data_IF_907231302632
#
_entry.id   IF_907231302632
#
_cell.length_a   1.000
_cell.length_b   1.000
_cell.length_c   1.000
_cell.angle_alpha   90.00
_cell.angle_beta   90.00
_cell.angle_gamma   90.00
#
_symmetry.space_group_name_H-M   'P 1'
#
loop_
_entity.id
_entity.type
_entity.pdbx_description
1 polymer ?
#
# COMPACT_ATOMS: atom_id res chain seq x y z
N UNK A 1 8.46 -12.07 -28.72
CA UNK A 1 9.23 -10.70 -28.52
C UNK A 1 9.23 -10.42 -26.94
N UNK A 2 9.55 -10.04 -25.78
CA UNK A 2 9.00 -9.26 -24.58
C UNK A 2 9.01 -8.04 -24.94
N UNK A 3 7.74 -7.49 -24.27
CA UNK A 3 7.24 -6.35 -24.12
C UNK A 3 8.35 -5.24 -24.04
N UNK A 4 8.67 -4.02 -24.53
CA UNK A 4 9.34 -3.11 -23.84
C UNK A 4 8.60 -2.43 -23.04
N UNK A 5 8.40 -2.03 -21.86
CA UNK A 5 7.82 -1.52 -20.33
C UNK A 5 8.49 -0.20 -19.97
N UNK A 6 7.74 0.49 -20.03
CA UNK A 6 8.42 2.59 -19.17
C UNK A 6 7.44 2.29 -17.90
N UNK A 7 8.23 1.96 -16.93
CA UNK A 7 7.57 2.65 -15.76
C UNK A 7 8.02 3.64 -14.77
N UNK A 8 6.82 4.45 -14.75
CA UNK A 8 6.96 5.80 -14.03
C UNK A 8 6.59 5.45 -12.19
N UNK A 9 7.38 6.22 -11.71
CA UNK A 9 7.00 6.22 -10.48
C UNK A 9 7.50 7.01 -9.71
N UNK A 10 6.78 7.92 -8.39
CA UNK A 10 6.46 8.80 -7.72
C UNK A 10 8.02 8.58 -6.23
N UNK A 11 8.31 8.00 -6.35
CA UNK A 11 9.36 8.00 -5.14
C UNK A 11 10.13 6.65 -5.20
N UNK A 12 11.54 6.46 -5.10
CA UNK A 12 12.49 5.60 -5.50
C UNK A 12 12.45 4.54 -4.20
N UNK A 13 12.24 2.97 -4.42
CA UNK A 13 11.65 1.82 -4.02
C UNK A 13 13.25 1.67 -2.92
N UNK A 14 13.83 2.14 -2.68
CA UNK A 14 15.16 1.05 -1.59
C UNK A 14 15.26 2.76 -1.14
N UNK A 15 15.56 2.47 0.40
CA UNK A 15 15.05 0.72 1.26
C UNK A 15 13.44 0.89 0.76
N UNK A 16 13.09 0.02 0.84
CA UNK A 16 11.49 -0.43 1.19
C UNK A 16 11.23 -0.33 2.73
N UNK A 17 11.17 1.04 2.97
CA UNK A 17 10.67 1.18 4.25
C UNK A 17 9.38 1.67 4.31
N UNK A 18 8.25 1.23 3.32
CA UNK A 18 7.10 1.98 3.69
C UNK A 18 6.33 0.89 2.44
N UNK A 19 4.77 0.67 2.64
CA UNK A 19 4.06 -0.31 2.33
C UNK A 19 4.11 0.17 0.52
N UNK A 20 4.14 1.49 0.20
CA UNK A 20 4.27 1.74 -1.04
C UNK A 20 5.25 1.38 -1.86
N UNK A 21 6.37 1.33 -1.15
CA UNK A 21 7.63 1.21 -1.88
C UNK A 21 8.30 -0.37 -1.57
N UNK A 22 7.40 -1.22 -0.43
CA UNK A 22 7.55 -2.89 -0.79
C UNK A 22 6.49 -3.21 -2.15
N UNK A 23 5.27 -2.97 -1.91
CA UNK A 23 4.54 -3.04 -3.13
C UNK A 23 5.18 -2.85 -4.47
N UNK A 24 6.06 -1.69 -4.86
CA UNK A 24 6.86 -1.01 -6.21
C UNK A 24 7.51 -2.31 -6.93
N UNK A 25 8.78 -2.51 -5.48
CA UNK A 25 9.83 -3.62 -5.71
C UNK A 25 9.02 -5.09 -6.39
N UNK A 26 8.09 -5.31 -5.48
CA UNK A 26 7.16 -6.58 -5.96
C UNK A 26 6.86 -6.20 -7.76
N UNK A 27 5.87 -5.00 -8.18
CA UNK A 27 6.12 -4.74 -9.19
C UNK A 27 7.01 -4.72 -10.22
N UNK A 28 8.54 -3.87 -9.80
CA UNK A 28 9.56 -4.00 -10.60
C UNK A 28 9.93 -5.87 -10.91
N UNK A 29 10.44 -6.68 -9.63
CA UNK A 29 10.62 -7.29 -10.48
C UNK A 29 9.81 -8.64 -11.35
N UNK A 30 8.65 -8.21 -10.98
CA UNK A 30 7.06 -9.14 -12.45
C UNK A 30 7.73 -8.25 -13.33
N UNK A 31 7.52 -7.27 -13.49
CA UNK A 31 7.87 -6.45 -14.83
C UNK A 31 9.42 -7.06 -15.64
N UNK A 32 10.14 -7.35 -14.72
CA UNK A 32 11.50 -7.85 -15.29
C UNK A 32 11.53 -9.01 -15.75
N UNK A 33 10.69 -10.10 -15.04
CA UNK A 33 10.13 -11.49 -15.64
C UNK A 33 9.41 -11.03 -16.69
N UNK A 34 8.74 -10.50 -16.71
CA UNK A 34 7.27 -10.02 -17.92
C UNK A 34 7.95 -9.52 -19.08
N UNK A 35 8.33 -8.50 -19.18
CA UNK A 35 9.07 -7.61 -20.07
C UNK A 35 10.60 -7.13 -20.08
N UNK A 36 11.12 -5.71 -21.19
CA UNK A 36 12.20 -5.32 -21.00
C UNK A 36 12.07 -3.88 -20.52
N UNK A 37 12.44 -3.57 -18.82
CA UNK A 37 12.04 -2.90 -18.37
C UNK A 37 12.73 -1.85 -18.36
N UNK A 38 12.36 -0.55 -18.63
CA UNK A 38 12.58 0.80 -18.40
C UNK A 38 12.37 1.46 -17.03
N UNK A 39 12.92 1.90 -15.68
CA UNK A 39 12.51 3.09 -14.67
C UNK A 39 12.73 4.10 -14.97
N UNK A 40 11.77 5.35 -14.80
CA UNK A 40 12.12 6.54 -14.28
C UNK A 40 10.98 6.84 -12.91
N UNK A 41 11.98 7.63 -12.38
CA UNK A 41 11.56 7.50 -10.41
C UNK A 41 12.20 9.00 -10.18
N UNK A 42 11.48 9.38 -9.40
CA UNK A 42 12.07 10.75 -8.52
C UNK A 42 12.86 10.29 -7.54
N UNK A 43 14.01 10.72 -7.08
CA UNK A 43 14.41 10.47 -5.74
C UNK A 43 15.07 11.54 -5.14
N UNK A 44 15.65 11.10 -3.91
CA UNK A 44 16.68 12.54 -3.01
C UNK A 44 17.79 11.10 -2.48
N UNK A 45 18.73 12.38 -2.09
CA UNK A 45 20.31 11.89 -1.73
C UNK A 45 21.43 11.81 -2.86
N UNK A 46 21.74 10.68 -2.33
CA UNK A 46 22.85 10.15 -3.85
C UNK A 46 22.23 9.19 -4.74
N UNK A 47 22.34 9.92 -5.80
CA UNK A 47 21.46 8.85 -6.64
C UNK A 47 21.89 7.99 -7.86
N UNK A 48 23.65 7.67 -7.87
CA UNK A 48 24.30 7.25 -8.15
C UNK A 48 24.40 6.01 -6.93
N UNK A 49 24.35 5.90 -6.00
CA UNK A 49 24.20 5.30 -5.38
C UNK A 49 23.11 4.25 -4.97
N UNK A 50 21.92 5.27 -5.19
CA UNK A 50 20.38 4.57 -5.21
C UNK A 50 20.51 3.71 -6.54
N UNK A 51 20.71 4.39 -7.58
CA UNK A 51 20.81 3.27 -9.24
C UNK A 51 21.43 2.24 -9.15
N UNK A 52 22.89 1.74 -8.71
CA UNK A 52 23.80 0.71 -8.48
C UNK A 52 22.92 0.13 -7.26
N UNK A 53 22.30 -0.03 -5.80
CA UNK A 53 21.76 -0.69 -4.88
C UNK A 53 20.53 -1.13 -5.66
N UNK A 54 19.90 -0.58 -6.37
CA UNK A 54 18.62 -1.28 -7.19
C UNK A 54 18.92 -1.96 -8.20
N UNK A 55 20.25 -1.67 -9.40
CA UNK A 55 20.64 -2.75 -10.34
C UNK A 55 21.15 -3.54 -9.92
N UNK A 56 21.73 -3.85 -8.43
CA UNK A 56 22.17 -4.91 -7.82
C UNK A 56 21.35 -5.93 -7.42
N UNK A 57 20.12 -5.50 -7.07
CA UNK A 57 18.39 -5.56 -6.29
C UNK A 57 18.05 -6.40 -7.14
N UNK A 58 17.63 -5.81 -8.90
CA UNK A 58 17.29 -6.26 -9.79
C UNK A 58 18.12 -6.11 -11.13
N UNK A 59 18.88 -7.24 -11.36
CA UNK A 59 20.06 -7.20 -11.99
C UNK A 59 19.52 -7.23 -13.49
N UNK A 60 18.13 -7.42 -13.46
CA UNK A 60 17.20 -7.92 -15.10
C UNK A 60 16.78 -6.81 -15.37
N UNK A 61 16.71 -5.26 -14.81
CA UNK A 61 16.36 -4.34 -15.46
C UNK A 61 17.35 -3.83 -16.10
N UNK A 62 16.54 -3.12 -17.49
CA UNK A 62 17.39 -3.12 -18.71
C UNK A 62 18.11 -1.23 -18.09
N UNK A 63 17.16 -0.26 -17.78
CA UNK A 63 17.68 1.26 -17.48
C UNK A 63 16.83 1.52 -16.30
N UNK A 64 17.87 2.28 -15.36
CA UNK A 64 16.98 2.93 -14.50
C UNK A 64 17.51 4.53 -14.70
N UNK A 65 16.30 5.23 -14.30
CA UNK A 65 16.48 6.99 -14.56
C UNK A 65 15.95 7.55 -12.95
N UNK A 66 16.81 8.09 -12.88
CA UNK A 66 16.59 8.29 -11.91
C UNK A 66 16.08 10.41 -11.64
N UNK A 67 15.51 10.79 -11.11
CA UNK A 67 14.94 12.74 -11.37
C UNK A 67 15.39 13.07 -9.68
N UNK A 68 16.52 13.85 -9.64
CA UNK A 68 15.67 14.63 -8.48
C UNK A 68 15.16 15.38 -7.83
N UNK A 69 14.09 14.84 -6.89
CA UNK A 69 12.70 15.84 -6.61
C UNK A 69 12.79 15.80 -5.05
N UNK A 70 12.56 16.96 -4.36
CA UNK A 70 12.41 16.87 -3.35
C UNK A 70 10.62 16.61 -2.83
N UNK A 71 10.35 14.97 -2.67
CA UNK A 71 9.48 14.55 -1.93
C UNK A 71 8.77 14.85 -0.48
N UNK A 72 9.84 15.02 0.48
CA UNK A 72 9.46 15.93 1.25
C UNK A 72 9.47 16.84 2.13
N UNK A 73 8.72 17.74 1.58
CA UNK A 73 8.35 19.42 1.56
C UNK A 73 8.08 19.80 2.45
N UNK A 74 7.64 18.72 4.07
CA UNK A 74 6.93 19.72 4.86
C UNK A 74 7.49 20.84 5.35
N UNK A 75 8.67 20.78 5.77
CA UNK A 75 9.22 22.35 5.90
C UNK A 75 9.98 22.88 4.81
N UNK A 76 10.20 23.08 3.40
CA UNK A 76 10.30 23.70 2.75
C UNK A 76 9.58 24.41 2.10
N UNK A 77 9.85 25.88 2.63
CA UNK A 77 9.09 26.86 1.98
C UNK A 77 8.80 27.02 0.53
N UNK A 78 10.27 27.12 -0.14
CA UNK A 78 10.02 27.47 -1.52
C UNK A 78 9.62 26.28 -2.18
N UNK A 79 9.89 25.26 -1.92
CA UNK A 79 9.21 23.92 -2.34
C UNK A 79 7.20 24.09 -2.21
N UNK A 80 7.02 24.60 -0.82
CA UNK A 80 5.29 24.69 -0.95
C UNK A 80 4.84 25.93 -2.16
N UNK A 81 5.70 27.03 -1.86
CA UNK A 81 5.65 28.17 -3.14
C UNK A 81 5.52 27.68 -4.59
N UNK A 82 6.09 27.17 -4.87
CA UNK A 82 6.36 26.22 -6.42
C UNK A 82 5.19 25.55 -6.56
N UNK A 83 4.72 24.14 -5.42
CA UNK A 83 3.66 23.74 -5.73
C UNK A 83 1.97 24.07 -5.80
N UNK A 84 2.08 25.11 -4.67
CA UNK A 84 0.71 25.93 -5.24
C UNK A 84 0.99 26.82 -5.88
N UNK A 85 2.10 27.77 -6.75
CA UNK A 85 2.40 28.06 -7.94
C UNK A 85 1.70 26.97 -9.47
N UNK A 86 2.32 25.81 -9.10
CA UNK A 86 1.63 24.97 -9.80
C UNK A 86 0.07 24.47 -9.96
N UNK A 87 -0.24 24.67 -8.74
CA UNK A 87 -1.52 24.46 -8.57
C UNK A 87 -2.57 25.16 -9.40
N UNK A 88 -2.55 26.38 -9.30
CA UNK A 88 -3.01 27.83 -9.35
C UNK A 88 -2.70 27.87 -11.31
N UNK A 89 -1.39 27.52 -11.84
CA UNK A 89 -0.97 27.69 -13.01
C UNK A 89 -1.02 26.83 -14.53
N UNK A 90 -1.39 25.17 -13.42
CA UNK A 90 -1.79 24.36 -14.27
C UNK A 90 -3.17 23.59 -13.68
N UNK A 91 -3.72 24.39 -12.68
CA UNK A 91 -5.41 23.74 -12.35
C UNK A 91 -5.22 22.58 -11.70
N UNK A 92 -3.63 22.30 -11.45
CA UNK A 92 -3.62 21.02 -11.06
C UNK A 92 -4.12 20.84 -9.56
N UNK A 93 -4.22 19.49 -8.52
CA UNK A 93 -4.78 19.41 -7.55
C UNK A 93 -3.23 19.48 -6.94
N UNK A 94 -2.90 19.16 -5.51
CA UNK A 94 -1.73 19.38 -4.76
C UNK A 94 -1.03 18.45 -4.86
N UNK A 95 -2.01 17.07 -5.33
CA UNK A 95 -1.20 15.53 -5.02
C UNK A 95 -0.38 15.71 -7.16
N UNK A 96 -0.94 16.11 -7.79
CA UNK A 96 -0.39 15.85 -8.95
C UNK A 96 0.68 17.53 -9.14
N UNK A 97 0.08 18.55 -8.60
CA UNK A 97 1.24 19.83 -8.68
C UNK A 97 2.63 19.49 -8.11
N UNK A 98 2.76 18.57 -6.75
CA UNK A 98 3.76 18.22 -6.11
C UNK A 98 5.05 17.85 -6.63
N UNK A 99 4.38 16.63 -7.79
CA UNK A 99 5.19 16.31 -8.70
C UNK A 99 5.57 16.58 -10.15
N UNK A 100 5.43 17.86 -10.18
CA UNK A 100 5.68 18.60 -11.76
C UNK A 100 6.90 18.95 -12.09
N UNK A 101 7.66 18.40 -12.56
CA UNK A 101 9.42 18.57 -12.34
C UNK A 101 9.53 18.85 -13.73
N UNK A 102 10.31 19.78 -14.54
CA UNK A 102 10.78 19.44 -16.01
C UNK A 102 11.92 19.35 -16.43
N UNK A 103 12.67 18.56 -15.51
CA UNK A 103 14.07 17.85 -15.54
C UNK A 103 13.55 16.09 -15.47
N UNK A 104 12.18 15.63 -15.04
CA UNK A 104 11.21 14.70 -15.31
C UNK A 104 10.90 14.49 -16.65
N UNK A 105 10.22 15.56 -16.72
CA UNK A 105 9.43 15.98 -18.58
C UNK A 105 10.73 15.51 -19.57
N UNK A 106 11.77 16.40 -19.11
CA UNK A 106 13.25 16.58 -20.67
C UNK A 106 13.71 15.04 -20.36
N UNK A 107 13.60 14.26 -19.60
CA UNK A 107 14.11 13.25 -19.12
C UNK A 107 13.37 11.61 -20.18
N UNK A 108 11.84 12.36 -19.30
CA UNK A 108 11.07 11.14 -19.83
C UNK A 108 10.80 11.50 -21.99
N UNK A 109 11.23 13.25 -22.05
CA UNK A 109 11.08 12.91 -23.39
C UNK A 109 12.12 12.61 -24.47
N UNK A 110 13.60 12.36 -23.72
CA UNK A 110 15.14 11.47 -24.27
C UNK A 110 14.77 10.10 -23.93
N UNK A 111 14.05 9.58 -23.11
CA UNK A 111 13.53 8.01 -22.88
C UNK A 111 12.86 7.62 -24.15
N UNK A 112 11.52 8.25 -24.45
CA UNK A 112 10.71 8.19 -25.35
C UNK A 112 11.18 8.34 -26.98
N UNK A 113 12.51 9.43 -26.68
CA UNK A 113 13.03 9.72 -28.52
C UNK A 113 14.29 8.08 -28.70
N UNK A 114 14.46 7.40 -27.30
CA UNK A 114 15.33 6.54 -27.97
C UNK A 114 14.80 5.59 -28.29
N UNK A 115 14.03 4.47 -27.97
CA UNK A 115 13.23 3.48 -28.29
C UNK A 115 11.26 3.64 -28.56
N UNK A 116 10.73 2.96 -28.28
CA UNK A 116 9.42 2.65 -29.06
C UNK A 116 8.99 1.50 -27.53
N UNK A 117 7.74 1.66 -26.89
CA UNK A 117 7.60 1.14 -26.01
C UNK A 117 6.33 0.70 -26.12
N UNK A 118 5.85 -0.52 -25.76
CA UNK A 118 4.34 -1.34 -26.08
C UNK A 118 3.50 -0.91 -24.92
N UNK A 119 4.04 -0.94 -23.66
CA UNK A 119 3.18 -0.42 -22.36
C UNK A 119 3.83 0.52 -21.62
N UNK A 120 3.23 1.33 -21.24
CA UNK A 120 3.44 2.70 -20.18
C UNK A 120 2.93 3.06 -19.08
N UNK A 121 3.50 2.31 -18.03
CA UNK A 121 2.43 1.70 -16.87
C UNK A 121 3.02 3.16 -16.05
N UNK A 122 2.41 4.51 -15.08
CA UNK A 122 1.86 4.96 -14.39
C UNK A 122 2.23 4.54 -12.62
N UNK A 123 3.05 4.55 -12.07
CA UNK A 123 2.54 3.65 -10.73
C UNK A 123 2.34 5.43 -9.60
N UNK A 124 0.88 5.63 -8.98
CA UNK A 124 0.59 6.45 -8.53
C UNK A 124 -0.02 7.70 -9.94
N UNK A 125 -1.00 7.33 -10.65
CA UNK A 125 -2.06 7.47 -11.32
C UNK A 125 -1.92 9.02 -11.61
N UNK A 126 -2.82 9.46 -10.41
CA UNK A 126 -2.73 10.95 -9.85
C UNK A 126 -1.93 11.81 -9.51
N UNK A 127 -0.32 11.54 -8.98
CA UNK A 127 0.63 12.33 -9.10
C UNK A 127 1.32 12.24 -10.46
N UNK A 128 1.44 11.34 -11.30
CA UNK A 128 2.31 11.36 -12.43
C UNK A 128 1.23 11.40 -13.49
N UNK A 129 -0.06 11.68 -13.61
CA UNK A 129 -0.80 12.03 -14.56
C UNK A 129 -0.42 13.80 -14.85
N UNK A 130 0.05 14.37 -14.51
CA UNK A 130 0.77 15.87 -15.27
C UNK A 130 1.36 15.29 -16.27
N UNK A 131 2.22 14.45 -16.71
CA UNK A 131 2.41 13.62 -17.51
C UNK A 131 1.92 13.10 -19.12
N UNK A 132 0.79 12.68 -18.88
CA UNK A 132 -0.12 11.79 -19.77
C UNK A 132 -0.15 12.72 -20.85
N UNK A 133 -0.37 14.23 -21.28
CA UNK A 133 -0.30 14.80 -22.16
C UNK A 133 0.95 14.62 -23.20
N UNK A 134 1.77 14.88 -22.19
CA UNK A 134 3.13 14.30 -23.04
C UNK A 134 3.17 12.74 -23.52
N UNK A 135 2.73 12.18 -22.90
CA UNK A 135 3.39 10.41 -23.45
C UNK A 135 2.08 10.68 -24.61
N UNK A 136 0.89 10.66 -24.40
CA UNK A 136 0.16 10.58 -25.50
C UNK A 136 0.28 11.37 -26.55
N UNK A 137 1.17 12.47 -27.02
CA UNK A 137 1.90 12.87 -27.90
C UNK A 137 3.25 12.47 -28.40
N UNK A 138 4.24 11.94 -26.98
CA UNK A 138 5.33 11.48 -27.80
C UNK A 138 5.61 9.69 -27.97
N UNK A 139 3.91 9.18 -27.82
CA UNK A 139 4.21 7.75 -27.57
C UNK A 139 2.48 7.16 -27.60
N UNK A 140 2.01 7.82 -28.96
CA UNK A 140 0.71 7.89 -28.96
C UNK A 140 0.37 5.76 -29.37
N UNK A 141 1.33 5.54 -29.80
CA UNK A 141 1.18 4.19 -30.56
C UNK A 141 1.35 3.04 -28.74
N UNK A 142 1.84 3.57 -27.68
CA UNK A 142 1.59 2.43 -26.29
C UNK A 142 0.41 2.26 -25.64
N UNK A 143 -0.19 1.33 -25.21
CA UNK A 143 -1.18 1.26 -24.03
C UNK A 143 -0.30 2.03 -22.87
N UNK A 144 -1.20 2.82 -22.02
CA UNK A 144 -0.75 3.87 -21.10
C UNK A 144 -1.45 3.17 -20.16
N UNK A 145 -0.69 2.50 -19.30
CA UNK A 145 -1.96 1.64 -18.11
C UNK A 145 -1.65 2.58 -16.57
N UNK A 146 -2.31 2.27 -15.72
CA UNK A 146 -1.82 2.70 -14.29
C UNK A 146 -1.95 1.48 -13.27
N UNK A 147 -1.17 1.76 -12.10
CA UNK A 147 -1.22 1.11 -10.61
C UNK A 147 -2.21 2.14 -9.65
N UNK A 148 -2.81 1.96 -9.31
CA UNK A 148 -3.48 2.90 -8.59
C UNK A 148 -2.91 2.39 -6.89
N UNK A 149 -2.05 2.78 -6.21
CA UNK A 149 -1.83 2.80 -5.31
C UNK A 149 -2.76 3.64 -3.62
N UNK A 150 -3.20 4.02 -4.09
CA UNK A 150 -4.19 4.86 -3.62
C UNK A 150 -5.09 6.35 -4.24
N UNK A 151 -6.75 6.08 -3.84
CA UNK A 151 -7.71 6.93 -4.44
C UNK A 151 -7.67 8.54 -3.62
N UNK A 152 -6.86 9.13 -3.90
CA UNK A 152 -6.69 10.26 -3.12
C UNK A 152 -7.60 11.45 -3.41
N UNK A 153 -8.71 11.32 -3.81
CA UNK A 153 -10.20 11.86 -3.09
C UNK A 153 -10.54 10.97 -2.03
N UNK A 154 -10.59 10.03 -2.11
CA UNK A 154 -10.70 8.98 -0.43
C UNK A 154 -9.95 9.70 0.40
N UNK A 155 -8.55 9.81 0.37
CA UNK A 155 -7.73 10.49 1.29
C UNK A 155 -8.02 11.71 1.90
N UNK A 156 -8.58 12.18 0.94
CA UNK A 156 -8.96 13.91 1.47
C UNK A 156 -10.45 13.88 1.99
N UNK A 157 -11.41 12.71 1.67
CA UNK A 157 -12.60 12.67 2.15
C UNK A 157 -12.43 12.18 3.47
N UNK A 158 -11.81 11.42 4.02
CA UNK A 158 -11.23 10.81 4.88
C UNK A 158 -10.94 11.89 6.44
N UNK A 159 -9.99 12.49 5.50
CA UNK A 159 -9.16 13.99 6.25
C UNK A 159 -10.52 14.72 6.66
N UNK A 160 -11.27 15.46 5.36
CA UNK A 160 -12.47 15.97 5.70
C UNK A 160 -13.66 15.39 6.92
N UNK A 161 -13.84 14.11 6.98
CA UNK A 161 -14.39 13.52 8.15
C UNK A 161 -13.96 14.00 9.39
N UNK A 162 -12.61 13.57 9.75
CA UNK A 162 -11.79 13.69 11.19
C UNK A 162 -11.50 15.16 11.09
N UNK A 163 -11.27 15.96 10.62
CA UNK A 163 -11.38 17.26 11.15
C UNK A 163 -12.87 18.25 11.48
N UNK A 164 -13.17 18.88 12.50
CA UNK A 164 -13.59 19.32 12.85
C UNK A 164 -13.58 20.85 11.82
N UNK A 165 -15.09 21.49 12.16
CA UNK A 165 -15.22 22.49 11.30
C UNK A 165 -14.45 23.90 11.09
N UNK A 166 -13.15 23.45 10.12
CA UNK A 166 -12.40 24.77 10.10
C UNK A 166 -11.84 25.33 9.08
N UNK A 167 -11.59 26.54 8.62
CA UNK A 167 -10.25 27.33 7.23
C UNK A 167 -9.66 25.55 6.70
N UNK A 168 -8.86 24.75 7.28
CA UNK A 168 -8.42 23.91 6.60
C UNK A 168 -9.69 22.77 5.82
N UNK A 169 -10.78 22.32 7.01
CA UNK A 169 -11.76 21.60 6.36
C UNK A 169 -12.23 22.22 4.70
N UNK A 170 -12.34 23.39 4.66
CA UNK A 170 -13.16 23.87 3.64
C UNK A 170 -11.90 23.83 2.13
N UNK A 171 -10.91 24.32 2.66
CA UNK A 171 -9.80 24.23 1.66
C UNK A 171 -9.77 22.85 1.19
N UNK A 172 -9.76 21.66 2.08
CA UNK A 172 -9.74 20.23 1.67
C UNK A 172 -10.88 19.96 1.00
N UNK A 173 -12.16 20.83 1.32
CA UNK A 173 -13.67 20.33 -0.06
C UNK A 173 -13.09 20.95 -1.06
N UNK A 174 -12.63 21.68 -1.00
CA UNK A 174 -12.45 22.70 -2.63
C UNK A 174 -11.46 21.97 -3.27
N UNK A 175 -10.45 20.88 -2.86
CA UNK A 175 -9.18 20.18 -3.12
C UNK A 175 -9.58 18.95 -3.73
N UNK A 176 -10.46 18.52 -2.83
CA UNK A 176 -11.22 17.46 -3.12
C UNK A 176 -11.84 17.44 -4.46
N UNK A 177 -12.55 18.18 -4.72
CA UNK A 177 -13.64 18.77 -6.01
C UNK A 177 -12.53 18.37 -6.95
N UNK A 178 -11.22 19.46 -6.91
CA UNK A 178 -10.04 19.63 -8.42
C UNK A 178 -9.76 17.88 -8.23
N UNK A 179 -9.35 17.80 -7.15
CA UNK A 179 -7.98 15.99 -7.53
C UNK A 179 -9.48 14.91 -7.84
N UNK A 180 -10.78 15.12 -7.82
CA UNK A 180 -11.64 14.12 -8.27
C UNK A 180 -11.49 14.47 -9.95
N UNK A 181 -12.13 15.79 -10.00
CA UNK A 181 -12.12 15.97 -11.56
C UNK A 181 -10.79 15.64 -12.36
N UNK A 182 -9.69 16.14 -11.69
CA UNK A 182 -8.45 15.19 -12.20
C UNK A 182 -8.17 14.14 -12.69
N UNK A 183 -8.36 13.30 -11.19
CA UNK A 183 -8.18 11.70 -11.30
C UNK A 183 -9.45 11.67 -12.09
N UNK A 184 -10.52 11.94 -12.67
CA UNK A 184 -11.59 11.39 -13.61
C UNK A 184 -10.94 11.72 -15.08
N UNK A 185 -10.43 12.90 -14.87
CA UNK A 185 -9.87 12.93 -16.60
C UNK A 185 -8.38 12.00 -16.58
N UNK A 186 -7.73 12.14 -15.93
CA UNK A 186 -6.45 10.80 -15.75
C UNK A 186 -6.38 9.66 -16.38
N UNK A 187 -7.86 9.07 -15.29
CA UNK A 187 -8.62 7.76 -15.69
C UNK A 187 -8.87 7.61 -17.09
N UNK A 188 -9.70 9.02 -17.75
CA UNK A 188 -10.51 8.64 -18.84
C UNK A 188 -9.17 8.44 -20.00
N UNK A 189 -8.09 9.06 -19.75
CA UNK A 189 -6.96 8.80 -20.40
C UNK A 189 -6.26 7.79 -20.37
N UNK A 190 -6.29 6.80 -19.51
CA UNK A 190 -5.60 5.55 -19.32
C UNK A 190 -6.61 4.22 -20.12
N UNK A 191 -5.57 3.51 -20.95
CA UNK A 191 -5.63 2.19 -21.49
C UNK A 191 -6.48 0.74 -20.63
N UNK A 192 -5.40 0.88 -19.46
CA UNK A 192 -5.91 0.02 -18.07
C UNK A 192 -5.74 0.37 -16.94
N UNK A 193 -6.31 0.42 -15.91
CA UNK A 193 -6.14 -0.08 -14.43
C UNK A 193 -6.30 -0.82 -13.60
N UNK A 194 -4.60 -0.74 -13.34
CA UNK A 194 -4.66 -1.90 -11.92
C UNK A 194 -4.74 -1.53 -10.52
N UNK A 195 -5.55 -1.98 -9.77
CA UNK A 195 -6.01 -1.83 -8.36
C UNK A 195 -5.56 -2.63 -7.29
N UNK A 196 -4.57 -2.12 -6.20
CA UNK A 196 -4.31 -3.14 -5.41
C UNK A 196 -4.97 -3.77 -4.52
N UNK A 197 -6.42 -3.38 -4.60
CA UNK A 197 -7.57 -3.69 -3.47
C UNK A 197 -8.84 -3.75 -4.17
N UNK A 198 -9.82 -4.90 -3.84
CA UNK A 198 -10.47 -5.67 -4.77
C UNK A 198 -12.09 -4.25 -4.23
N UNK A 199 -12.01 -3.87 -3.32
CA UNK A 199 -12.51 -2.35 -3.02
C UNK A 199 -12.59 -1.45 -4.13
N UNK A 200 -11.02 -0.69 -4.57
CA UNK A 200 -11.06 0.32 -5.21
C UNK A 200 -11.30 -0.30 -6.44
N UNK A 201 -11.06 -1.41 -6.68
CA UNK A 201 -11.19 -1.80 -8.48
C UNK A 201 -12.98 -1.91 -8.58
N UNK A 202 -13.54 -2.26 -7.50
CA UNK A 202 -15.08 -2.37 -8.01
C UNK A 202 -15.86 -0.89 -7.46
N UNK A 203 -14.81 -0.17 -6.59
CA UNK A 203 -15.31 1.52 -6.62
C UNK A 203 -14.99 2.49 -8.24
N UNK A 204 -13.87 1.85 -8.73
CA UNK A 204 -13.51 2.37 -10.08
C UNK A 204 -14.42 1.69 -11.32
N UNK A 205 -14.62 0.75 -11.12
CA UNK A 205 -15.25 -0.15 -12.10
C UNK A 205 -16.99 0.72 -12.05
N UNK A 206 -17.86 1.02 -11.05
CA UNK A 206 -19.00 1.85 -10.95
C UNK A 206 -18.74 3.37 -11.09
N UNK A 207 -17.71 3.69 -11.52
CA UNK A 207 -17.57 4.75 -11.65
C UNK A 207 -17.04 5.13 -13.30
N UNK A 208 -17.06 4.27 -14.13
CA UNK A 208 -16.90 4.71 -15.64
C UNK A 208 -17.59 3.69 -16.41
N UNK A 209 -17.54 3.98 -17.91
CA UNK A 209 -17.40 3.16 -19.28
C UNK A 209 -17.01 2.10 -19.55
N UNK A 210 -17.49 1.20 -20.00
CA UNK A 210 -15.95 -0.06 -19.72
C UNK A 210 -15.16 0.25 -20.18
N UNK A 211 -14.22 -0.02 -19.18
CA UNK A 211 -13.11 0.13 -19.06
C UNK A 211 -12.25 -1.06 -18.42
N UNK A 212 -11.13 -1.44 -18.76
CA UNK A 212 -10.18 -2.74 -18.30
C UNK A 212 -9.90 -2.05 -16.85
N UNK A 213 -10.12 -2.94 -16.26
CA UNK A 213 -9.69 -2.48 -14.65
C UNK A 213 -10.06 -3.74 -14.02
N UNK A 214 -8.68 -4.21 -13.29
CA UNK A 214 -8.22 -5.58 -12.51
C UNK A 214 -7.78 -5.34 -11.39
N UNK A 215 -7.87 -5.99 -10.67
CA UNK A 215 -7.11 -6.40 -9.53
C UNK A 215 -5.78 -6.81 -9.59
N UNK A 216 -4.47 -6.19 -9.19
CA UNK A 216 -3.48 -6.67 -9.06
C UNK A 216 -2.63 -6.92 -7.55
N UNK A 217 -2.44 -8.03 -7.47
CA UNK A 217 -2.58 -8.74 -5.61
C UNK A 217 -1.01 -7.68 -5.30
N UNK A 218 -0.46 -7.39 -4.80
CA UNK A 218 0.44 -6.77 -4.30
C UNK A 218 1.57 -8.13 -3.58
N UNK A 219 2.86 -7.71 -3.86
CA UNK A 219 3.75 -9.01 -3.61
C UNK A 219 4.52 -8.78 -2.07
N UNK A 220 4.38 -10.03 -0.79
CA UNK A 220 5.29 -9.68 -0.01
C UNK A 220 5.94 -10.84 -0.20
N UNK A 221 7.41 -10.82 0.24
CA UNK A 221 8.32 -11.69 0.81
C UNK A 221 7.93 -12.66 1.12
N UNK A 222 7.79 -14.10 0.89
CA UNK A 222 7.51 -14.94 1.83
C UNK A 222 8.45 -15.47 2.80
N UNK A 223 7.59 -15.80 4.33
CA UNK A 223 8.83 -16.08 5.24
C UNK A 223 9.78 -17.37 4.96
N UNK A 224 10.59 -16.97 5.15
CA UNK A 224 11.72 -18.29 4.73
C UNK A 224 11.59 -19.48 6.15
N UNK A 225 10.88 -19.29 6.73
CA UNK A 225 10.86 -19.85 7.83
C UNK A 225 9.48 -20.23 8.38
N UNK A 226 8.96 -20.95 7.05
CA UNK A 226 7.55 -21.55 6.97
C UNK A 226 7.68 -23.03 7.88
N UNK A 227 8.50 -23.64 8.46
CA UNK A 227 9.04 -24.46 9.08
C UNK A 227 9.24 -24.22 10.86
N UNK A 228 9.28 -23.32 10.97
CA UNK A 228 9.44 -23.06 12.81
C UNK A 228 8.79 -22.38 13.62
N UNK A 229 7.43 -22.26 13.66
CA UNK A 229 6.44 -22.26 14.34
C UNK A 229 5.99 -23.55 14.94
N UNK A 230 6.79 -24.03 15.35
CA UNK A 230 7.17 -25.15 16.78
C UNK A 230 5.80 -24.77 17.30
N UNK A 231 5.17 -25.80 17.92
CA UNK A 231 3.86 -25.88 18.69
C UNK A 231 4.45 -25.29 19.81
N UNK A 232 3.76 -24.52 20.33
CA UNK A 232 3.30 -24.09 21.56
C UNK A 232 4.46 -23.06 22.11
N UNK A 233 4.58 -21.77 22.38
CA UNK A 233 4.26 -21.59 23.56
C UNK A 233 3.21 -21.46 24.10
N UNK A 234 2.70 -22.61 24.60
CA UNK A 234 1.44 -22.00 26.27
C UNK A 234 1.73 -20.78 26.84
N UNK A 235 1.50 -20.17 25.85
CA UNK A 235 1.15 -18.69 27.11
C UNK A 235 -0.15 -18.78 27.61
N UNK A 236 -0.21 -18.92 28.46
CA UNK A 236 -1.84 -18.95 29.40
C UNK A 236 -2.54 -17.52 29.32
N UNK A 237 -1.37 -16.57 28.78
CA UNK A 237 -1.84 -14.84 28.68
C UNK A 237 -2.10 -14.89 27.02
N UNK A 238 -3.26 -14.58 27.08
CA UNK A 238 -3.90 -13.64 25.55
C UNK A 238 -2.90 -12.83 25.28
N UNK A 239 -1.89 -12.33 24.31
CA UNK A 239 -1.36 -11.79 23.77
C UNK A 239 -1.51 -10.75 22.44
N UNK A 240 -2.04 -9.89 22.34
CA UNK A 240 -2.41 -9.26 21.15
C UNK A 240 -1.11 -8.70 20.72
N UNK A 241 -0.73 -8.86 19.51
CA UNK A 241 0.14 -7.69 18.50
C UNK A 241 -0.50 -7.04 17.81
N UNK A 242 0.08 -5.91 17.79
CA UNK A 242 -0.24 -4.40 16.44
C UNK A 242 1.01 -3.98 16.17
N UNK A 243 1.18 -4.00 14.91
CA UNK A 243 2.67 -3.89 14.22
C UNK A 243 2.11 -2.57 12.88
N UNK A 244 3.19 -1.32 13.31
CA UNK A 244 2.58 -0.10 12.41
C UNK A 244 3.31 1.40 12.91
N UNK A 245 3.65 1.81 12.11
CA UNK A 245 3.85 3.88 12.17
C UNK A 245 2.63 4.18 12.49
N UNK A 246 2.25 4.06 14.15
CA UNK A 246 1.24 5.07 14.57
C UNK A 246 0.97 6.35 14.22
N UNK A 247 2.35 6.94 13.77
CA UNK A 247 2.53 8.49 13.92
C UNK A 247 1.54 8.80 12.50
N UNK A 248 1.39 7.32 11.74
CA UNK A 248 0.51 8.10 10.43
C UNK A 248 -0.82 7.56 11.03
N UNK A 249 -2.00 8.80 10.96
CA UNK A 249 -3.12 8.87 10.86
C UNK A 249 -4.14 7.61 10.54
N UNK A 250 -4.27 7.04 9.84
CA UNK A 250 -5.43 5.68 9.91
C UNK A 250 -4.93 4.42 10.89
N UNK A 251 -3.28 4.88 11.08
CA UNK A 251 -2.87 3.79 12.07
C UNK A 251 -3.63 4.08 13.87
N UNK A 252 -3.07 5.61 13.78
CA UNK A 252 -3.32 6.00 15.05
C UNK A 252 -4.65 5.81 15.49
N UNK A 253 -5.55 6.12 14.37
CA UNK A 253 -7.37 5.66 14.71
C UNK A 253 -7.17 4.26 14.63
N UNK A 254 -6.55 3.59 14.06
CA UNK A 254 -6.76 2.04 14.70
C UNK A 254 -6.37 1.38 15.79
N UNK A 255 -5.09 1.88 16.26
CA UNK A 255 -4.96 1.78 17.62
C UNK A 255 -5.88 2.46 18.67
N UNK A 256 -6.29 3.70 18.56
CA UNK A 256 -7.13 4.15 19.32
C UNK A 256 -8.76 3.48 19.63
N UNK A 257 -8.96 3.17 18.14
CA UNK A 257 -10.45 1.82 18.63
C UNK A 257 -10.01 0.66 19.28
N UNK A 258 -8.98 0.31 19.09
CA UNK A 258 -8.54 -0.75 19.83
C UNK A 258 -8.95 -0.72 21.46
N UNK A 259 -7.69 0.28 21.60
CA UNK A 259 -7.78 0.28 23.05
C UNK A 259 -9.11 0.91 23.95
N UNK A 260 -9.73 1.28 22.87
CA UNK A 260 -11.22 2.45 23.22
C UNK A 260 -12.00 1.59 23.63
N UNK A 261 -12.26 0.84 22.42
CA UNK A 261 -13.59 0.12 21.71
C UNK A 261 -13.58 -1.38 22.10
N UNK A 262 -12.39 -2.01 21.44
CA UNK A 262 -12.31 -3.37 21.74
C UNK A 262 -11.44 -3.85 23.21
N UNK A 263 -10.37 -3.12 23.27
CA UNK A 263 -9.86 -3.73 24.53
C UNK A 263 -10.80 -3.95 25.91
N UNK A 264 -11.55 -2.47 26.44
CA UNK A 264 -12.34 -3.25 27.62
C UNK A 264 -13.41 -4.12 27.62
N UNK A 265 -13.74 -4.56 26.21
CA UNK A 265 -14.80 -5.81 26.05
C UNK A 265 -13.86 -7.14 26.35
N UNK A 266 -12.98 -7.00 25.75
CA UNK A 266 -11.77 -7.93 25.66
C UNK A 266 -11.36 -8.33 26.96
N UNK A 267 -11.20 -7.26 27.77
CA UNK A 267 -10.50 -7.33 29.07
C UNK A 267 -11.65 -7.85 30.25
N UNK A 268 -12.78 -7.77 29.70
CA UNK A 268 -14.24 -8.52 30.74
C UNK A 268 -14.33 -9.71 29.87
N UNK A 269 -14.17 -10.18 28.99
CA UNK A 269 -13.92 -11.99 28.98
C UNK A 269 -12.38 -12.49 29.38
N UNK A 270 -11.47 -11.54 29.20
CA UNK A 270 -10.00 -12.66 29.42
C UNK A 270 -9.48 -11.44 30.49
N UNK A 271 -9.47 -10.85 31.24
CA UNK A 271 -8.74 -10.16 32.31
C UNK A 271 -7.48 -10.18 32.40
N UNK A 272 -6.79 -10.83 31.78
CA UNK A 272 -5.17 -11.03 31.90
C UNK A 272 -4.62 -10.77 30.53
N UNK A 273 -5.69 -10.49 29.09
CA UNK A 273 -4.87 -10.04 28.11
C UNK A 273 -4.46 -8.95 27.72
N UNK A 274 -3.16 -9.01 27.19
CA UNK A 274 -2.33 -7.88 26.92
C UNK A 274 -2.07 -7.35 25.27
N UNK A 275 -1.57 -6.31 24.94
CA UNK A 275 -1.43 -5.69 24.03
C UNK A 275 0.05 -5.45 23.93
N UNK A 276 0.69 -5.86 22.98
CA UNK A 276 2.24 -5.13 22.38
C UNK A 276 1.83 -4.22 21.23
N UNK A 277 2.32 -3.52 21.35
CA UNK A 277 2.55 -1.98 20.14
C UNK A 277 4.09 -2.21 19.70
N UNK A 278 3.98 -2.53 18.27
CA UNK A 278 5.40 -2.37 17.69
C UNK A 278 5.70 -1.27 16.57
N UNK A 279 6.57 -0.93 16.94
CA UNK A 279 6.80 0.66 15.18
C UNK A 279 6.42 2.43 16.18
N UNK A 280 6.55 2.68 14.99
CA UNK A 280 7.16 4.30 15.56
C UNK A 280 5.46 5.03 16.08
N UNK A 281 5.83 5.91 17.45
CA UNK A 281 4.57 6.31 18.28
C UNK A 281 4.26 5.07 19.23
N UNK A 282 4.43 4.12 19.24
CA UNK A 282 3.41 2.94 20.13
C UNK A 282 4.43 3.32 21.44
N UNK A 283 5.47 3.65 22.12
CA UNK A 283 5.78 4.19 23.43
C UNK A 283 5.33 5.03 24.17
N UNK A 284 4.79 6.28 22.93
CA UNK A 284 3.70 7.65 23.19
C UNK A 284 2.46 7.30 23.94
N UNK A 285 1.94 5.91 22.79
CA UNK A 285 0.55 5.41 22.78
C UNK A 285 0.21 4.71 24.44
N UNK A 286 1.02 3.76 24.61
CA UNK A 286 1.19 3.69 25.82
C UNK A 286 1.58 4.14 27.11
N UNK A 287 2.66 5.02 27.18
CA UNK A 287 2.47 5.93 28.10
C UNK A 287 1.28 6.66 28.28
N UNK A 288 0.78 7.61 27.23
CA UNK A 288 -0.17 7.96 27.62
C UNK A 288 -1.81 7.28 28.05
N UNK A 289 -1.53 5.83 27.60
CA UNK A 289 -2.83 5.32 28.66
C UNK A 289 -2.44 4.79 30.09
N UNK A 290 -1.22 4.23 30.44
CA UNK A 290 -1.00 4.27 31.30
C UNK A 290 -1.24 2.88 31.97
N UNK A 291 -2.04 2.01 31.36
CA UNK A 291 -2.66 0.44 31.67
C UNK A 291 -1.29 -0.15 31.52
N UNK A 292 -0.94 -1.47 32.27
CA UNK A 292 0.10 -1.92 32.44
C UNK A 292 -0.27 -3.30 31.76
N UNK A 293 -1.19 -3.47 30.88
CA UNK A 293 -1.95 -4.07 30.25
C UNK A 293 -1.82 -4.10 29.05
N UNK A 294 -0.89 -2.87 28.28
CA UNK A 294 -0.55 -2.15 27.24
C UNK A 294 0.91 -1.40 27.27
N UNK A 295 1.43 -2.46 26.25
CA UNK A 295 3.17 -2.23 26.20
C UNK A 295 3.66 -1.96 24.66
N UNK A 296 4.08 -0.23 24.50
CA UNK A 296 4.62 0.28 23.12
C UNK A 296 6.29 0.32 23.63
N UNK A 297 6.45 -1.04 22.81
CA UNK A 297 8.00 -1.38 22.24
C UNK A 297 9.23 -0.28 21.30
N UNK A 298 8.17 0.43 20.55
CA UNK A 298 9.24 1.20 19.69
C UNK A 298 9.40 0.69 18.35
N UNK A 299 10.48 0.90 17.96
CA UNK A 299 10.73 0.15 16.93
C UNK A 299 11.51 -1.03 17.60
N UNK A 300 11.48 -2.50 16.84
CA UNK A 300 12.09 -3.55 17.13
C UNK A 300 12.88 -4.18 16.36
N UNK A 301 14.16 -4.88 16.27
CA UNK A 301 15.19 -5.46 15.42
C UNK A 301 14.72 -6.48 15.04
N UNK A 302 14.10 -7.82 15.85
CA UNK A 302 13.47 -8.62 15.61
C UNK A 302 11.94 -8.92 15.27
N UNK A 303 11.33 -8.79 14.81
CA UNK A 303 9.69 -8.86 14.60
C UNK A 303 9.67 -10.27 14.77
N UNK A 304 10.39 -11.03 14.66
CA UNK A 304 9.85 -12.56 14.17
C UNK A 304 9.63 -13.16 15.74
N UNK A 305 10.98 -12.95 16.99
CA UNK A 305 10.80 -12.89 17.98
C UNK A 305 9.55 -12.29 18.68
N UNK A 306 8.62 -11.50 18.70
CA UNK A 306 7.54 -11.14 19.00
C UNK A 306 6.44 -11.69 18.60
N UNK A 307 6.77 -11.97 16.90
CA UNK A 307 5.35 -13.12 16.74
C UNK A 307 5.30 -14.51 17.01
N UNK A 308 6.48 -15.18 17.62
CA UNK A 308 6.44 -16.47 17.97
C UNK A 308 6.24 -16.40 19.53
N UNK A 309 6.24 -15.28 20.40
CA UNK A 309 5.86 -15.09 21.65
C UNK A 309 3.77 -14.54 21.45
N UNK A 310 3.43 -14.21 20.46
CA UNK A 310 2.51 -14.31 20.05
C UNK A 310 0.84 -14.71 20.04
N UNK A 311 -0.09 -14.74 20.64
CA UNK A 311 -1.50 -15.32 20.60
C UNK A 311 -2.00 -15.18 19.15
N UNK A 312 -1.97 -13.82 18.76
CA UNK A 312 -2.63 -13.34 17.64
C UNK A 312 -2.41 -12.18 17.27
N UNK A 313 -2.27 -11.95 15.69
CA UNK A 313 -1.93 -10.17 15.49
C UNK A 313 -3.60 -9.39 15.50
N UNK A 314 -3.77 -8.21 15.48
CA UNK A 314 -4.62 -7.27 15.04
C UNK A 314 -4.52 -6.31 14.43
N UNK A 315 -5.59 -6.27 12.95
CA UNK A 315 -4.62 -5.85 12.03
C UNK A 315 -6.39 -4.57 12.11
N UNK A 316 -6.60 -3.62 12.76
CA UNK A 316 -7.94 -3.32 12.62
C UNK A 316 -7.87 -1.82 11.62
N UNK A 317 -8.35 -2.38 10.43
CA UNK A 317 -7.87 -1.17 9.28
C UNK A 317 -9.38 -0.20 8.67
N UNK A 318 -9.53 0.71 9.11
CA UNK A 318 -10.66 1.28 9.39
C UNK A 318 -10.67 2.46 8.03
N UNK A 319 -9.44 2.51 7.31
CA UNK A 319 -9.61 3.48 5.75
C UNK A 319 -10.29 1.96 4.61
N UNK A 320 -10.84 2.78 3.61
CA UNK A 320 -10.59 1.82 2.72
C UNK A 320 -10.20 2.24 1.28
N UNK A 321 -9.39 2.94 1.88
CA UNK A 321 -8.41 3.23 0.36
C UNK A 321 -6.96 2.21 0.80
N UNK A 322 -6.36 1.82 -0.14
CA UNK A 322 -4.09 2.10 -0.11
C UNK A 322 -4.02 0.59 0.15
N UNK A 323 -3.08 0.22 0.10
CA UNK A 323 -2.04 -1.29 0.00
C UNK A 323 -2.17 -1.68 1.78
N UNK A 324 -2.73 -2.91 1.66
CA UNK A 324 -2.87 -3.72 2.89
C UNK A 324 -1.74 -4.80 3.31
N UNK A 325 -0.43 -3.88 2.78
CA UNK A 325 0.98 -4.47 3.71
C UNK A 325 0.70 -5.15 4.90
N UNK A 326 0.17 -4.51 6.00
CA UNK A 326 0.20 -5.15 6.90
C UNK A 326 -0.96 -6.01 7.52
N UNK A 327 -1.70 -6.17 6.81
CA UNK A 327 -2.45 -7.39 6.71
C UNK A 327 -1.91 -8.64 5.82
N UNK A 328 -1.26 -8.14 4.99
CA UNK A 328 -0.15 -9.31 3.85
C UNK A 328 1.48 -9.84 4.89
N UNK A 329 1.72 -8.89 5.72
CA UNK A 329 2.84 -9.23 6.31
C UNK A 329 2.49 -9.72 7.80
N UNK A 330 0.96 -9.41 8.28
CA UNK A 330 0.89 -10.67 9.36
C UNK A 330 0.33 -12.12 9.05
N UNK A 331 -0.42 -12.20 7.58
CA UNK A 331 -0.62 -13.24 7.24
C UNK A 331 0.78 -14.01 7.17
N UNK A 332 2.15 -13.66 6.65
CA UNK A 332 2.91 -13.97 5.78
C UNK A 332 3.76 -14.42 7.37
N UNK A 333 3.73 -14.11 8.79
CA UNK A 333 3.86 -14.38 10.16
C UNK A 333 3.51 -15.51 10.37
N UNK A 334 2.65 -16.03 9.70
CA UNK A 334 1.58 -17.31 9.97
C UNK A 334 1.26 -17.21 11.33
N UNK A 335 0.92 -16.49 11.90
CA UNK A 335 0.05 -15.87 13.16
C UNK A 335 -1.83 -16.14 12.65
N UNK A 336 -2.51 -16.30 13.88
CA UNK A 336 -3.65 -16.28 14.14
C UNK A 336 -4.37 -14.70 13.73
N UNK A 337 -5.12 -14.01 12.84
CA UNK A 337 -5.11 -12.81 12.49
C UNK A 337 -6.66 -12.49 13.33
N UNK A 338 -6.87 -11.36 13.55
CA UNK A 338 -7.95 -10.70 13.68
C UNK A 338 -7.98 -9.36 13.24
N UNK A 339 -8.90 -9.18 12.21
CA UNK A 339 -8.98 -7.65 11.30
C UNK A 339 -10.50 -7.02 11.02
N UNK A 340 -10.46 -6.24 10.22
CA UNK A 340 -11.75 -5.25 9.63
C UNK A 340 -12.60 -6.55 8.65
N UNK A 341 -13.82 -6.13 8.51
CA UNK A 341 -13.90 -6.68 7.39
C UNK A 341 -14.00 -5.93 5.94
N UNK A 342 -13.84 -4.59 6.46
CA UNK A 342 -13.16 -3.74 5.26
C UNK A 342 -11.28 -4.34 4.59
N UNK A 343 -10.63 -4.55 5.74
CA UNK A 343 -9.31 -5.25 5.39
C UNK A 343 -8.93 -6.18 4.73
N UNK A 344 -9.54 -7.27 5.42
CA UNK A 344 -9.94 -8.66 4.80
C UNK A 344 -10.45 -8.34 3.02
N UNK A 345 -11.42 -7.90 2.97
CA UNK A 345 -12.39 -7.56 1.67
C UNK A 345 -11.34 -7.00 0.76
N UNK A 346 -10.66 -5.91 1.24
CA UNK A 346 -9.90 -5.60 0.18
C UNK A 346 -8.83 -5.89 -0.56
N UNK A 347 -8.26 -7.39 -0.08
CA UNK A 347 -7.54 -8.29 0.09
C UNK A 347 -8.01 -9.89 -0.97
N UNK A 348 -9.01 -9.61 -0.93
CA UNK A 348 -9.83 -11.27 -1.09
C UNK A 348 -9.81 -11.86 0.06
N UNK A 349 -9.35 -11.84 0.85
CA UNK A 349 -9.73 -12.95 2.78
C UNK A 349 -10.46 -13.13 2.78
N UNK A 350 -11.32 -13.97 2.95
CA UNK A 350 -12.53 -14.99 3.94
C UNK A 350 -12.14 -15.26 5.14
N UNK A 351 -13.36 -14.60 5.72
CA UNK A 351 -13.76 -14.27 7.37
C UNK A 351 -13.90 -16.19 7.87
N UNK A 352 -13.61 -16.76 8.74
CA UNK A 352 -13.15 -18.13 9.16
C UNK A 352 -12.64 -18.66 8.00
N UNK A 353 -11.54 -18.27 7.07
CA UNK A 353 -10.57 -19.14 6.71
C UNK A 353 -9.24 -18.48 6.54
N UNK A 354 -9.33 -17.72 5.98
CA UNK A 354 -7.58 -16.82 5.82
C UNK A 354 -7.44 -16.41 7.36
N UNK A 355 -8.32 -15.47 8.21
CA UNK A 355 -8.80 -14.50 9.21
C UNK A 355 -10.03 -14.79 9.85
N UNK A 356 -9.91 -13.73 11.15
CA UNK A 356 -11.23 -13.45 11.34
C UNK A 356 -11.53 -11.89 11.08
N UNK A 357 -12.63 -11.94 10.62
CA UNK A 357 -12.78 -10.20 10.48
C UNK A 357 -14.00 -10.01 11.13
N UNK A 358 -13.87 -8.57 11.75
CA UNK A 358 -15.25 -7.82 12.15
C UNK A 358 -15.29 -6.45 12.06
N UNK A 359 -16.73 -5.60 11.81
CA UNK A 359 -16.30 -4.34 12.19
C UNK A 359 -16.73 -3.84 13.35
N UNK A 360 -17.75 -4.84 13.96
CA UNK A 360 -18.11 -4.93 15.20
C UNK A 360 -17.49 -5.02 16.64
N UNK A 361 -16.54 -3.84 17.41
CA UNK A 361 -16.09 -4.07 18.55
C UNK A 361 -16.10 -5.56 19.59
N UNK A 362 -17.61 -6.18 19.47
CA UNK A 362 -17.79 -6.92 20.34
C UNK A 362 -17.53 -8.34 20.02
N UNK A 363 -17.64 -8.10 18.45
CA UNK A 363 -17.54 -9.83 17.89
C UNK A 363 -16.14 -9.37 17.54
N UNK A 364 -15.26 -8.04 17.31
CA UNK A 364 -13.85 -8.10 17.31
C UNK A 364 -13.18 -9.03 18.62
N UNK A 365 -13.51 -8.28 19.40
CA UNK A 365 -13.04 -8.97 20.87
C UNK A 365 -13.19 -10.46 21.27
N UNK A 366 -14.68 -11.05 20.76
CA UNK A 366 -14.87 -12.44 21.13
C UNK A 366 -13.82 -13.42 19.99
N UNK A 367 -13.75 -12.62 18.63
CA UNK A 367 -13.10 -13.55 17.57
C UNK A 367 -12.06 -13.34 18.40
N UNK A 368 -10.84 -12.52 19.03
CA UNK A 368 -9.76 -13.02 19.53
C UNK A 368 -10.14 -14.34 20.73
N UNK A 369 -10.67 -14.03 21.99
CA UNK A 369 -10.95 -14.84 22.23
C UNK A 369 -11.03 -16.39 21.67
N UNK A 370 -12.05 -16.66 21.00
CA UNK A 370 -12.30 -17.64 20.25
C UNK A 370 -10.66 -18.27 19.84
N UNK A 371 -9.73 -17.60 18.99
CA UNK A 371 -8.84 -18.10 18.49
C UNK A 371 -7.50 -18.62 19.63
N UNK A 372 -7.89 -17.67 20.75
CA UNK A 372 -6.88 -18.19 22.28
C UNK A 372 -7.72 -19.37 23.02
N UNK A 373 -9.32 -19.80 23.05
CA UNK A 373 -9.47 -21.04 23.39
C UNK A 373 -9.46 -22.00 22.53
N UNK A 374 -9.47 -21.91 21.48
CA UNK A 374 -9.81 -22.87 20.19
C UNK A 374 -8.27 -22.83 19.13
N UNK A 375 -7.38 -23.53 19.85
CA UNK A 375 -6.23 -23.91 19.40
C UNK A 375 -6.03 -24.76 17.98
N UNK A 376 -7.19 -25.39 17.22
CA UNK A 376 -7.14 -26.07 16.34
C UNK A 376 -7.86 -24.78 15.14
N UNK A 377 -8.85 -24.12 15.50
CA UNK A 377 -8.95 -22.74 14.67
C UNK A 377 -7.86 -22.27 14.18
N UNK A 378 -7.36 -21.45 15.38
CA UNK A 378 -5.36 -20.89 15.30
C UNK A 378 -4.62 -21.56 14.31
N UNK A 379 -4.60 -22.91 14.65
CA UNK A 379 -4.14 -23.84 13.53
C UNK A 379 -4.15 -23.71 12.15
N UNK A 380 -5.64 -24.39 11.80
CA UNK A 380 -6.35 -24.02 10.48
C UNK A 380 -6.09 -22.69 9.86
N UNK A 381 -6.50 -21.31 10.55
CA UNK A 381 -6.55 -20.43 9.84
C UNK A 381 -5.01 -19.74 9.58
N UNK A 382 -3.66 -20.45 10.59
CA UNK A 382 -2.66 -19.50 10.24
C UNK A 382 -2.29 -20.56 9.01
N UNK A 383 -2.28 -21.92 8.53
CA UNK A 383 -2.19 -22.78 7.33
C UNK A 383 -2.47 -22.12 6.21
N UNK A 384 -3.83 -21.42 6.40
CA UNK A 384 -4.56 -20.87 5.20
C UNK A 384 -4.02 -19.79 4.78
N UNK A 385 -4.01 -18.85 5.40
CA UNK A 385 -3.22 -17.26 5.73
C UNK A 385 -2.20 -17.79 5.11
N UNK A 386 -1.03 -18.41 5.07
CA UNK A 386 -0.02 -18.67 5.00
C UNK A 386 -0.11 -18.97 3.16
N UNK A 387 -1.22 -20.19 2.89
CA UNK A 387 -1.31 -20.92 1.65
C UNK A 387 -1.76 -19.63 0.71
N UNK A 388 -2.71 -18.60 1.60
CA UNK A 388 -3.34 -17.78 0.77
C UNK A 388 -2.17 -16.53 -0.06
N UNK A 389 -0.88 -16.05 1.09
CA UNK A 389 0.08 -15.68 0.38
C UNK A 389 0.96 -15.88 -0.61
N UNK A 390 0.82 -17.31 -0.67
CA UNK A 390 1.99 -17.74 -1.43
C UNK A 390 1.13 -18.60 -2.58
N UNK A 391 -0.37 -18.65 -2.47
CA UNK A 391 -1.23 -18.72 -4.20
C UNK A 391 -1.84 -17.11 -4.48
N UNK A 392 -1.46 -16.17 -3.77
CA UNK A 392 -2.03 -14.78 -4.16
C UNK A 392 -1.10 -13.84 -4.34
N UNK A 393 -0.51 -13.85 -3.48
CA UNK A 393 0.53 -12.87 -3.26
C UNK A 393 1.93 -12.92 -3.28
N UNK A 394 2.10 -13.66 -4.74
CA UNK A 394 3.96 -14.15 -5.23
C UNK A 394 4.19 -13.63 -6.18
N UNK A 395 5.30 -13.29 -6.57
CA UNK A 395 5.87 -12.66 -7.82
C UNK A 395 5.12 -13.49 -9.42
N UNK A 396 4.91 -15.18 -9.42
CA UNK A 396 4.48 -15.68 -9.83
C UNK A 396 2.99 -15.07 -10.64
N UNK A 397 2.23 -14.90 -9.31
CA UNK A 397 1.12 -14.62 -9.60
C UNK A 397 1.13 -12.71 -10.05
N UNK A 398 1.56 -12.17 -9.50
CA UNK A 398 1.98 -10.70 -10.14
C UNK A 398 1.85 -10.96 -11.92
N UNK A 399 3.15 -11.51 -12.31
CA UNK A 399 3.89 -11.94 -13.31
C UNK A 399 2.34 -12.37 -14.63
N UNK A 400 1.91 -13.45 -13.94
CA UNK A 400 0.60 -13.46 -14.30
C UNK A 400 -0.56 -12.49 -15.12
N UNK A 401 -0.76 -11.66 -14.03
CA UNK A 401 -1.99 -10.67 -14.13
C UNK A 401 -1.37 -9.76 -15.22
N UNK A 402 -0.22 -9.23 -15.22
CA UNK A 402 0.88 -8.35 -16.52
C UNK A 402 0.99 -9.17 -17.72
N UNK A 403 0.89 -10.33 -17.79
CA UNK A 403 1.16 -11.40 -18.91
C UNK A 403 -0.74 -11.17 -19.84
N UNK A 404 -1.71 -11.83 -18.60
CA UNK A 404 -3.29 -11.63 -19.08
C UNK A 404 -3.49 -10.63 -19.55
N UNK A 405 -3.14 -9.42 -18.96
CA UNK A 405 -3.47 -8.23 -19.86
C UNK A 405 -3.01 -7.87 -21.14
N UNK A 406 -1.81 -7.63 -21.16
CA UNK A 406 -0.77 -7.93 -22.39
C UNK A 406 -0.89 -8.63 -23.37
N UNK A 407 -1.26 -9.91 -23.47
CA UNK A 407 -1.77 -10.79 -24.24
C UNK A 407 -3.26 -10.26 -24.98
N UNK A 408 -3.97 -9.69 -23.79
CA UNK A 408 -5.05 -9.20 -24.86
C UNK A 408 -5.00 -7.91 -25.44
N UNK A 409 -4.70 -7.00 -24.91
CA UNK A 409 -4.36 -5.57 -25.48
C UNK A 409 -3.15 -6.09 -26.95
N UNK A 410 -2.24 -6.79 -26.86
CA UNK A 410 -1.63 -7.01 -27.85
C UNK A 410 -2.59 -7.74 -29.43
N UNK A 411 -3.76 -8.39 -29.03
CA UNK A 411 -4.13 -8.74 -29.85
C UNK A 411 -5.84 -7.92 -30.30
N UNK A 412 -5.87 -6.72 -30.36
CA UNK A 412 -6.75 -5.82 -30.19
C UNK A 412 -6.14 -4.28 -30.42
N UNK A 413 -4.90 -4.24 -30.66
CA UNK A 413 -4.27 -3.18 -31.64
C UNK A 413 -3.70 -4.01 -32.54
#
# INVERSE_FOLDING_TARGET
>A
MKPDILFLNVEFPVPTDNGGKIAVMGFLEALCEVGNLTLLTFGEGDLEKNRRELQCILPAIDSIHIVPHKIHIRRDIRAILCVVRQMFKRHLPYFAAKFVSSQFSETLGMILSEKTYNHIILCHDTRLGAYLPQLRTQAPQACIDSIVIDIETNVLSDFIKQHQLSLLKQLARIERRRCARFEQSVRDNLDHIFCLSVTDMEQISQEGKERSVSYLPTYIKPDPKENTCSSGIATNTLTILMVSDFTWQPNAEAVEWMLTQVAPRLWAMESDARFKLVGKGSSEIASRLGDERVSGLGFVDDLDKLYRETTAVAVPVLSTSGIRIKLLDAMRSALPIVSTDTAARAIGAIDGEHLMASNDPQNFARKIVDIFENPGLAGQLRKSAAAFINEKHSIPTICAEFEKYMSVSEKVS
#
